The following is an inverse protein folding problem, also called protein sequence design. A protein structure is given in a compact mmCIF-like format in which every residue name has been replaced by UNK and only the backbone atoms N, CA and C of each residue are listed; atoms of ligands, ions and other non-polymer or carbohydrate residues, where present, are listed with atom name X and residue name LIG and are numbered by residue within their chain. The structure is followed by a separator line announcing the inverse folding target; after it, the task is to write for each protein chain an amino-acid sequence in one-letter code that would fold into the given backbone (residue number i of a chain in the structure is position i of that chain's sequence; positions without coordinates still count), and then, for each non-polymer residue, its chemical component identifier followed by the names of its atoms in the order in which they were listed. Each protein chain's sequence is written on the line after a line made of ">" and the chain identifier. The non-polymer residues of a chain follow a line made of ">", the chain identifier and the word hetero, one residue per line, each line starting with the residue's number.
data_IF_592775412307
#
_entry.id   IF_592775412307
#
_cell.length_a   1.000
_cell.length_b   1.000
_cell.length_c   1.000
_cell.angle_alpha   90.00
_cell.angle_beta   90.00
_cell.angle_gamma   90.00
#
_symmetry.space_group_name_H-M   'P 1'
#
loop_
_entity.id
_entity.type
_entity.pdbx_description
1 polymer ?
#
# COMPACT_ATOMS: atom_id res chain seq x y z
N UNK A 1 -7.69 -4.73 -43.68
CA UNK A 1 -7.65 -5.43 -42.46
C UNK A 1 -9.65 -5.49 -41.86
N UNK A 2 -10.04 -7.05 -42.15
CA UNK A 2 -11.40 -6.90 -41.79
C UNK A 2 -11.94 -6.81 -40.08
N UNK A 3 -12.68 -6.39 -40.06
CA UNK A 3 -13.33 -6.17 -38.59
C UNK A 3 -13.64 -7.72 -38.70
N UNK A 4 -13.92 -8.64 -38.29
CA UNK A 4 -14.49 -10.06 -37.59
C UNK A 4 -15.28 -9.71 -37.28
N UNK A 5 -16.53 -9.75 -37.57
CA UNK A 5 -18.37 -9.18 -36.37
C UNK A 5 -18.02 -10.52 -35.94
N UNK A 6 -18.83 -9.81 -34.43
CA UNK A 6 -19.64 -10.80 -33.96
C UNK A 6 -20.33 -12.06 -34.55
N UNK A 7 -20.20 -13.16 -34.24
CA UNK A 7 -21.05 -13.83 -34.67
C UNK A 7 -22.85 -13.59 -34.35
N UNK A 8 -23.23 -13.63 -35.61
CA UNK A 8 -24.85 -13.03 -36.10
C UNK A 8 -25.62 -13.99 -34.77
N UNK A 9 -26.29 -13.48 -33.77
CA UNK A 9 -26.99 -14.32 -32.84
C UNK A 9 -28.12 -14.59 -33.38
N UNK A 10 -28.48 -15.90 -32.95
CA UNK A 10 -29.72 -16.78 -33.76
C UNK A 10 -30.61 -16.19 -32.78
N UNK A 11 -32.30 -16.46 -33.63
CA UNK A 11 -33.34 -16.50 -32.62
C UNK A 11 -33.32 -16.76 -31.38
N UNK A 12 -33.90 -16.29 -30.41
CA UNK A 12 -34.26 -17.03 -29.21
C UNK A 12 -34.85 -17.82 -29.13
N UNK A 13 -34.68 -19.20 -28.63
CA UNK A 13 -35.36 -20.69 -28.92
C UNK A 13 -35.53 -21.25 -27.20
N UNK A 14 -36.29 -22.25 -27.26
CA UNK A 14 -36.56 -22.98 -26.28
C UNK A 14 -35.68 -24.36 -26.30
N UNK A 15 -35.15 -24.00 -25.06
CA UNK A 15 -34.04 -25.08 -24.76
C UNK A 15 -34.90 -26.06 -23.53
N UNK A 16 -34.50 -27.67 -24.05
CA UNK A 16 -34.79 -28.82 -22.73
C UNK A 16 -33.50 -28.19 -22.01
N UNK A 17 -33.89 -28.37 -20.32
CA UNK A 17 -32.74 -27.85 -19.66
C UNK A 17 -31.56 -29.17 -19.14
N UNK A 18 -32.68 -30.44 -19.77
CA UNK A 18 -31.46 -31.14 -19.56
C UNK A 18 -30.16 -31.84 -20.69
N UNK A 19 -30.58 -30.83 -21.75
CA UNK A 19 -29.46 -30.55 -22.73
C UNK A 19 -28.40 -29.65 -22.31
N UNK A 20 -28.47 -29.05 -21.33
CA UNK A 20 -27.78 -27.88 -20.73
C UNK A 20 -26.68 -28.11 -19.50
N UNK A 21 -25.43 -27.51 -20.07
CA UNK A 21 -23.93 -28.07 -19.15
C UNK A 21 -23.76 -26.62 -18.78
N UNK A 22 -23.30 -26.49 -17.26
CA UNK A 22 -22.86 -25.33 -16.89
C UNK A 22 -21.16 -25.23 -17.66
N UNK A 23 -20.48 -24.18 -17.75
CA UNK A 23 -19.25 -24.12 -18.30
C UNK A 23 -18.74 -24.39 -17.19
N UNK A 24 -17.06 -24.81 -17.90
CA UNK A 24 -15.86 -25.13 -16.21
C UNK A 24 -15.42 -23.24 -15.92
N UNK A 25 -15.25 -22.51 -16.88
CA UNK A 25 -15.10 -20.97 -16.76
C UNK A 25 -15.61 -19.86 -16.07
N UNK A 26 -17.18 -20.12 -15.40
CA UNK A 26 -18.06 -19.46 -14.79
C UNK A 26 -17.64 -18.86 -13.47
N UNK A 27 -16.91 -17.96 -13.42
CA UNK A 27 -16.24 -17.23 -12.06
C UNK A 27 -17.25 -17.28 -10.80
N UNK A 28 -18.66 -17.33 -10.89
CA UNK A 28 -18.90 -17.03 -9.59
C UNK A 28 -19.26 -18.56 -8.91
N UNK A 29 -17.93 -18.83 -7.75
CA UNK A 29 -18.18 -19.86 -7.27
C UNK A 29 -19.08 -19.38 -6.26
N UNK A 30 -19.57 -18.79 -5.65
CA UNK A 30 -20.68 -18.81 -4.51
C UNK A 30 -21.97 -18.21 -5.05
N UNK A 31 -22.88 -18.68 -4.98
CA UNK A 31 -24.49 -18.58 -5.91
C UNK A 31 -25.23 -18.84 -4.34
N UNK A 32 -25.46 -17.62 -3.69
CA UNK A 32 -26.66 -17.00 -2.42
C UNK A 32 -27.97 -17.86 -2.79
N UNK A 33 -27.78 -18.85 -1.98
CA UNK A 33 -28.97 -20.00 -1.81
C UNK A 33 -30.41 -19.42 -2.33
N UNK A 34 -30.54 -18.49 -0.92
CA UNK A 34 -31.86 -17.20 -0.84
C UNK A 34 -31.81 -16.25 -2.22
N UNK A 35 -30.69 -16.08 -2.50
CA UNK A 35 -31.12 -14.73 -3.64
C UNK A 35 -31.52 -16.05 -4.92
N UNK A 36 -31.23 -17.58 -4.84
CA UNK A 36 -31.42 -18.09 -6.16
C UNK A 36 -33.49 -18.86 -5.94
N UNK A 37 -33.63 -19.06 -4.96
CA UNK A 37 -34.50 -18.91 -4.67
C UNK A 37 -35.86 -18.12 -4.61
N UNK A 38 -35.58 -16.84 -4.49
CA UNK A 38 -36.15 -15.51 -4.77
C UNK A 38 -36.61 -15.48 -6.26
N UNK A 39 -35.27 -15.73 -7.11
CA UNK A 39 -35.15 -15.53 -8.19
C UNK A 39 -36.46 -16.77 -9.45
N UNK A 40 -36.09 -17.98 -8.23
CA UNK A 40 -36.74 -19.40 -8.67
C UNK A 40 -38.66 -18.61 -8.87
N UNK A 41 -38.90 -17.86 -7.65
CA UNK A 41 -40.17 -17.96 -6.97
C UNK A 41 -40.66 -16.93 -8.09
N UNK A 42 -39.76 -15.61 -8.73
CA UNK A 42 -40.04 -14.77 -9.64
C UNK A 42 -40.19 -15.24 -10.57
N UNK A 43 -39.48 -16.26 -10.96
CA UNK A 43 -40.12 -16.92 -13.13
C UNK A 43 -40.83 -17.49 -12.64
N UNK A 44 -41.44 -18.29 -11.63
CA UNK A 44 -42.33 -19.15 -11.50
C UNK A 44 -43.70 -18.21 -11.66
N UNK A 45 -43.86 -17.08 -11.41
CA UNK A 45 -44.68 -15.73 -11.04
C UNK A 45 -44.40 -15.11 -12.51
N UNK A 46 -43.49 -14.53 -13.15
CA UNK A 46 -43.83 -14.09 -14.07
C UNK A 46 -42.81 -14.36 -15.62
N UNK A 47 -42.52 -15.97 -15.57
CA UNK A 47 -41.97 -16.47 -16.38
C UNK A 47 -40.30 -15.95 -16.28
N UNK A 48 -39.78 -16.92 -17.47
CA UNK A 48 -38.22 -16.35 -17.76
C UNK A 48 -38.49 -15.22 -18.41
N UNK A 49 -38.04 -13.73 -18.39
CA UNK A 49 -38.12 -12.65 -18.53
C UNK A 49 -36.61 -12.30 -20.05
N UNK A 50 -35.70 -12.21 -19.38
CA UNK A 50 -34.07 -12.39 -20.03
C UNK A 50 -33.82 -13.79 -20.47
N UNK A 51 -33.28 -13.99 -22.02
CA UNK A 51 -32.69 -15.46 -22.03
C UNK A 51 -31.51 -16.04 -21.30
N UNK A 52 -31.11 -16.79 -21.32
CA UNK A 52 -29.65 -17.41 -21.39
C UNK A 52 -28.91 -17.18 -22.32
N UNK A 53 -27.86 -17.37 -22.62
CA UNK A 53 -26.91 -17.51 -23.87
C UNK A 53 -25.81 -18.55 -23.59
N UNK A 54 -25.78 -19.43 -24.79
CA UNK A 54 -25.35 -21.12 -24.56
C UNK A 54 -24.69 -21.34 -25.94
N UNK A 55 -23.66 -21.82 -26.39
CA UNK A 55 -23.18 -22.59 -27.17
C UNK A 55 -23.26 -23.98 -27.06
N UNK A 56 -23.14 -24.36 -28.65
CA UNK A 56 -23.38 -25.79 -29.35
C UNK A 56 -21.94 -26.33 -28.84
N UNK A 57 -22.13 -27.33 -28.29
CA UNK A 57 -20.81 -28.61 -27.27
C UNK A 57 -21.80 -29.82 -28.05
N UNK A 58 -21.36 -30.34 -28.88
CA UNK A 58 -21.87 -31.84 -29.43
C UNK A 58 -23.31 -31.74 -29.41
N UNK A 59 -23.71 -32.38 -28.86
CA UNK A 59 -25.32 -33.09 -28.39
C UNK A 59 -26.26 -32.23 -27.34
N UNK A 60 -24.96 -31.55 -26.46
CA UNK A 60 -25.22 -30.48 -25.60
C UNK A 60 -25.16 -29.11 -26.23
N UNK A 61 -25.60 -28.29 -25.14
CA UNK A 61 -25.56 -26.73 -24.92
C UNK A 61 -24.77 -26.55 -23.83
N UNK A 62 -23.79 -25.83 -23.91
CA UNK A 62 -23.20 -25.06 -22.62
C UNK A 62 -22.92 -23.50 -22.12
N UNK A 63 -23.63 -23.29 -21.19
CA UNK A 63 -23.71 -22.29 -20.57
C UNK A 63 -22.43 -21.04 -20.43
N UNK A 64 -23.22 -19.93 -21.83
CA UNK A 64 -21.51 -18.35 -21.59
C UNK A 64 -22.10 -17.84 -20.59
N UNK A 65 -23.49 -17.54 -21.14
CA UNK A 65 -23.65 -17.01 -19.62
C UNK A 65 -24.81 -16.77 -18.73
N UNK A 66 -25.33 -15.79 -17.43
CA UNK A 66 -27.00 -16.74 -17.65
C UNK A 66 -26.85 -18.02 -16.34
N UNK A 67 -25.94 -18.36 -15.73
CA UNK A 67 -26.40 -19.70 -15.07
C UNK A 67 -27.30 -20.01 -13.67
N UNK A 68 -27.13 -18.56 -13.10
CA UNK A 68 -28.66 -18.26 -12.08
C UNK A 68 -29.69 -18.12 -12.43
N UNK A 69 -30.10 -17.63 -14.09
CA UNK A 69 -31.69 -18.33 -14.10
C UNK A 69 -31.65 -19.63 -14.77
N UNK A 70 -30.42 -20.52 -15.40
CA UNK A 70 -30.51 -21.66 -15.58
C UNK A 70 -30.76 -22.58 -14.07
N UNK A 71 -30.10 -22.11 -13.10
CA UNK A 71 -30.09 -22.82 -11.98
C UNK A 71 -31.73 -22.76 -11.07
N UNK A 72 -32.33 -21.36 -11.12
CA UNK A 72 -33.84 -20.87 -10.67
C UNK A 72 -34.58 -21.67 -11.78
N UNK A 73 -34.03 -21.84 -12.65
CA UNK A 73 -35.33 -22.62 -13.69
C UNK A 73 -35.60 -23.83 -13.44
N UNK A 74 -34.46 -24.72 -12.72
CA UNK A 74 -34.32 -25.80 -12.68
C UNK A 74 -35.02 -26.36 -11.32
N UNK A 75 -35.04 -25.16 -9.96
CA UNK A 75 -35.66 -25.06 -9.09
C UNK A 75 -37.03 -24.78 -8.62
N UNK A 76 -37.69 -23.91 -10.00
CA UNK A 76 -39.21 -23.30 -10.25
C UNK A 76 -39.40 -24.64 -10.91
N UNK A 77 -38.91 -25.84 -11.27
CA UNK A 77 -39.43 -27.25 -12.04
C UNK A 77 -39.59 -27.00 -13.72
N UNK A 78 -38.92 -25.97 -14.55
CA UNK A 78 -39.21 -25.86 -15.47
C UNK A 78 -38.51 -27.20 -16.46
N UNK A 79 -39.24 -27.07 -17.16
CA UNK A 79 -38.61 -28.26 -18.38
C UNK A 79 -37.69 -27.56 -19.34
N UNK A 80 -38.03 -26.23 -20.06
CA UNK A 80 -37.71 -25.51 -20.86
C UNK A 80 -37.16 -24.34 -20.64
N UNK A 81 -36.34 -24.07 -21.29
CA UNK A 81 -35.40 -22.47 -20.86
C UNK A 81 -35.23 -21.44 -22.16
N UNK A 82 -35.65 -19.91 -22.40
CA UNK A 82 -35.22 -19.54 -23.18
C UNK A 82 -33.49 -19.39 -23.65
N UNK A 83 -33.35 -19.37 -24.49
CA UNK A 83 -31.45 -19.36 -24.54
C UNK A 83 -31.36 -18.75 -26.24
N UNK A 84 -30.26 -17.73 -26.16
CA UNK A 84 -29.67 -17.33 -27.42
C UNK A 84 -28.75 -18.59 -27.58
N UNK A 85 -28.56 -19.16 -28.95
CA UNK A 85 -27.48 -20.05 -29.46
C UNK A 85 -26.68 -19.81 -30.30
N UNK A 86 -25.43 -20.22 -29.90
CA UNK A 86 -24.10 -19.70 -30.70
C UNK A 86 -23.74 -20.78 -31.34
N UNK A 87 -23.83 -21.26 -32.50
CA UNK A 87 -23.31 -22.51 -32.93
C UNK A 87 -21.51 -22.97 -33.09
N UNK A 88 -21.50 -22.04 -33.39
CA UNK A 88 -19.71 -22.09 -33.77
C UNK A 88 -19.03 -20.85 -32.64
N UNK A 89 -19.21 -20.80 -31.50
CA UNK A 89 -18.51 -19.68 -30.80
C UNK A 89 -17.15 -20.29 -30.42
N UNK A 90 -16.18 -20.07 -30.21
CA UNK A 90 -15.10 -20.50 -29.74
C UNK A 90 -14.70 -20.44 -28.33
N UNK A 91 -14.05 -21.33 -27.69
CA UNK A 91 -13.58 -21.28 -26.21
C UNK A 91 -13.39 -19.92 -26.31
N UNK A 92 -12.69 -19.49 -26.59
CA UNK A 92 -12.21 -17.70 -26.34
C UNK A 92 -13.07 -16.47 -26.26
N UNK A 93 -13.83 -16.61 -27.41
CA UNK A 93 -15.20 -16.08 -27.90
C UNK A 93 -16.12 -16.42 -26.63
N UNK A 94 -16.48 -17.05 -26.07
CA UNK A 94 -17.43 -17.57 -25.17
C UNK A 94 -17.05 -16.96 -23.22
N UNK A 95 -15.31 -17.30 -23.54
CA UNK A 95 -15.18 -16.63 -22.32
C UNK A 95 -15.31 -15.08 -22.53
N UNK A 96 -15.26 -14.41 -23.51
CA UNK A 96 -14.55 -12.71 -23.57
C UNK A 96 -16.47 -12.67 -23.58
N UNK A 97 -16.95 -12.95 -23.78
CA UNK A 97 -18.91 -12.75 -23.54
C UNK A 97 -19.20 -12.61 -22.48
N UNK A 98 -18.71 -13.51 -21.89
CA UNK A 98 -18.97 -13.98 -20.28
C UNK A 98 -17.90 -13.01 -19.52
N UNK A 99 -16.98 -12.90 -19.32
CA UNK A 99 -15.99 -11.63 -19.01
C UNK A 99 -17.21 -10.43 -19.15
N UNK A 100 -17.51 -10.10 -20.68
CA UNK A 100 -18.01 -8.43 -21.17
C UNK A 100 -19.66 -8.81 -19.99
N UNK A 101 -20.35 -9.80 -20.02
CA UNK A 101 -21.43 -9.49 -19.82
C UNK A 101 -21.25 -9.10 -18.20
N UNK A 102 -20.31 -9.94 -17.52
CA UNK A 102 -20.11 -9.39 -16.31
C UNK A 102 -19.61 -8.29 -15.69
N UNK A 103 -18.64 -7.65 -16.23
CA UNK A 103 -18.36 -6.68 -16.47
C UNK A 103 -19.46 -5.30 -16.70
N UNK A 104 -20.48 -5.98 -17.27
CA UNK A 104 -21.48 -4.73 -17.78
C UNK A 104 -22.81 -4.74 -16.54
N UNK A 105 -22.81 -5.77 -15.79
CA UNK A 105 -23.52 -5.39 -14.79
C UNK A 105 -23.55 -4.55 -13.50
N UNK A 106 -24.57 -3.63 -13.07
CA UNK A 106 -24.61 -2.83 -12.32
C UNK A 106 -24.44 -2.40 -10.87
N UNK A 107 -24.35 -4.05 -10.19
CA UNK A 107 -24.07 -4.56 -9.71
C UNK A 107 -23.06 -5.35 -9.23
N UNK A 108 -21.62 -5.18 -9.38
CA UNK A 108 -20.37 -6.05 -9.55
C UNK A 108 -19.49 -5.92 -8.33
N UNK A 109 -19.42 -6.79 -7.52
CA UNK A 109 -18.86 -6.50 -6.26
C UNK A 109 -17.41 -5.94 -7.23
N UNK A 110 -16.33 -5.45 -6.13
CA UNK A 110 -15.46 -4.68 -6.39
C UNK A 110 -14.21 -6.04 -7.07
N UNK A 111 -14.24 -7.17 -6.36
CA UNK A 111 -12.86 -7.97 -6.48
C UNK A 111 -13.51 -8.86 -7.49
N UNK A 112 -14.88 -9.50 -7.57
CA UNK A 112 -15.31 -10.04 -8.86
C UNK A 112 -14.66 -9.27 -9.89
N UNK A 113 -15.40 -7.88 -10.22
CA UNK A 113 -14.71 -6.81 -11.34
C UNK A 113 -13.53 -6.82 -11.20
N UNK A 114 -12.29 -6.98 -10.27
CA UNK A 114 -10.96 -7.18 -10.74
C UNK A 114 -10.60 -8.58 -11.36
N UNK A 115 -11.39 -9.94 -10.57
CA UNK A 115 -10.97 -10.57 -11.59
C UNK A 115 -11.61 -10.58 -12.68
N UNK A 116 -12.63 -10.23 -12.87
CA UNK A 116 -12.85 -10.26 -14.30
C UNK A 116 -11.91 -9.35 -15.65
N UNK A 117 -11.34 -8.32 -14.84
CA UNK A 117 -10.20 -7.14 -15.37
C UNK A 117 -8.72 -8.00 -16.00
N UNK A 118 -8.63 -8.68 -14.84
CA UNK A 118 -6.95 -9.91 -14.65
C UNK A 118 -7.95 -10.67 -16.03
N UNK A 119 -8.99 -11.40 -15.88
CA UNK A 119 -8.66 -12.20 -17.15
C UNK A 119 -9.12 -11.94 -17.93
N UNK A 120 -9.64 -10.96 -18.56
CA UNK A 120 -9.76 -10.47 -19.61
C UNK A 120 -8.43 -9.89 -20.29
N UNK A 121 -7.52 -9.21 -19.67
CA UNK A 121 -5.89 -9.05 -19.94
C UNK A 121 -5.17 -10.44 -19.93
N UNK A 122 -5.55 -11.59 -19.32
CA UNK A 122 -4.81 -12.58 -19.32
C UNK A 122 -5.03 -13.55 -20.85
N UNK A 123 -6.40 -13.47 -21.53
CA UNK A 123 -6.42 -13.74 -22.39
C UNK A 123 -5.34 -13.39 -23.64
N UNK A 124 -5.04 -12.43 -23.79
CA UNK A 124 -4.64 -11.27 -24.77
C UNK A 124 -4.85 -10.87 -25.44
N UNK A 125 -6.08 -10.90 -25.74
CA UNK A 125 -6.92 -10.24 -26.70
C UNK A 125 -7.66 -8.49 -26.14
N UNK A 126 -7.39 -8.23 -24.86
CA UNK A 126 -7.77 -7.25 -24.20
C UNK A 126 -6.26 -6.63 -23.85
N UNK A 127 -6.17 -5.21 -23.72
CA UNK A 127 -4.84 -3.87 -23.25
C UNK A 127 -5.86 -3.85 -21.93
N UNK A 128 -5.45 -2.64 -20.75
CA UNK A 128 -5.80 -2.03 -20.24
C UNK A 128 -6.48 -0.56 -21.71
N UNK A 129 -6.25 -0.14 -22.11
CA UNK A 129 -6.58 0.59 -23.30
C UNK A 129 -7.70 0.37 -23.63
N UNK A 130 -7.80 -1.21 -24.04
CA UNK A 130 -9.21 -1.38 -25.23
C UNK A 130 -10.56 -1.73 -23.61
N UNK A 131 -10.34 -2.13 -23.07
CA UNK A 131 -10.56 -2.31 -22.05
C UNK A 131 -11.45 -0.69 -21.05
N UNK A 132 -10.66 0.07 -21.39
CA UNK A 132 -11.29 2.00 -20.98
C UNK A 132 -12.54 2.41 -22.06
N UNK A 133 -12.04 1.80 -23.21
CA UNK A 133 -12.86 2.25 -25.03
C UNK A 133 -14.24 1.05 -24.51
N UNK A 134 -13.97 -0.24 -24.04
CA UNK A 134 -14.97 -0.78 -24.29
C UNK A 134 -16.23 -0.52 -23.13
N UNK A 135 -15.20 -0.38 -21.52
CA UNK A 135 -16.55 -0.08 -20.89
C UNK A 135 -16.57 1.25 -20.16
N UNK A 136 -15.85 1.91 -20.74
CA UNK A 136 -15.94 3.60 -20.41
C UNK A 136 -15.25 4.19 -19.11
N UNK A 137 -14.60 3.15 -18.83
CA UNK A 137 -14.08 3.49 -17.42
C UNK A 137 -12.85 3.94 -17.53
N UNK A 138 -12.11 5.27 -16.88
CA UNK A 138 -10.87 6.13 -16.67
C UNK A 138 -10.07 4.41 -16.70
N UNK A 139 -8.35 4.60 -17.28
CA UNK A 139 -7.63 4.05 -16.65
C UNK A 139 -7.17 3.61 -15.37
N UNK A 140 -7.11 4.63 -14.62
CA UNK A 140 -6.69 4.66 -13.38
C UNK A 140 -7.60 3.81 -12.75
N UNK A 141 -9.37 3.70 -13.09
CA UNK A 141 -10.13 2.74 -12.50
C UNK A 141 -9.62 1.17 -12.95
N UNK A 142 -9.78 0.88 -14.12
CA UNK A 142 -9.20 -0.07 -14.23
C UNK A 142 -7.89 -1.01 -13.21
N UNK A 143 -6.69 -0.08 -13.55
CA UNK A 143 -5.31 -0.04 -13.01
C UNK A 143 -5.84 -0.35 -11.41
N UNK A 144 -6.71 0.80 -10.40
CA UNK A 144 -6.58 1.00 -9.07
C UNK A 144 -7.32 -1.03 -8.90
N UNK A 145 -8.48 -1.13 -9.43
CA UNK A 145 -9.30 -2.66 -9.72
C UNK A 145 -8.60 -3.49 -9.86
N UNK A 146 -7.79 -3.80 -10.52
CA UNK A 146 -6.41 -4.63 -10.79
C UNK A 146 -5.37 -5.06 -9.87
N UNK A 147 -5.49 -4.10 -8.79
CA UNK A 147 -4.60 -4.06 -7.61
C UNK A 147 -4.99 -4.61 -6.74
N UNK A 148 -6.35 -4.91 -6.98
CA UNK A 148 -7.28 -5.40 -6.05
C UNK A 148 -6.88 -7.17 -6.09
N UNK A 149 -6.70 -7.97 -6.84
CA UNK A 149 -6.43 -9.26 -7.43
C UNK A 149 -4.94 -9.32 -6.12
N UNK A 150 -4.65 -8.19 -5.48
CA UNK A 150 -3.00 -8.48 -5.09
C UNK A 150 -3.18 -8.27 -3.16
N UNK A 151 -4.70 -8.15 -2.98
CA UNK A 151 -5.29 -8.24 -1.51
C UNK A 151 -4.75 -9.28 -1.26
N UNK A 152 -4.00 -9.51 0.19
CA UNK A 152 -4.20 -10.76 1.09
C UNK A 152 -5.64 -11.07 0.86
N UNK A 153 -5.74 -12.48 1.75
CA UNK A 153 -7.18 -13.02 1.72
C UNK A 153 -7.74 -12.22 3.13
N UNK A 154 -7.17 -11.83 4.09
CA UNK A 154 -7.98 -11.47 5.34
C UNK A 154 -8.48 -10.35 4.67
N UNK A 155 -7.80 -9.21 4.37
CA UNK A 155 -8.55 -7.82 3.77
C UNK A 155 -9.03 -7.74 2.85
N UNK A 156 -8.92 -8.86 1.59
CA UNK A 156 -10.27 -9.13 0.90
C UNK A 156 -11.38 -9.85 1.70
N UNK A 157 -11.30 -10.68 2.52
CA UNK A 157 -12.27 -10.81 3.24
C UNK A 157 -12.86 -9.70 4.12
N UNK A 158 -12.16 -8.86 4.56
CA UNK A 158 -12.80 -7.45 4.79
C UNK A 158 -13.78 -6.49 4.08
N UNK A 159 -12.83 -6.84 3.22
CA UNK A 159 -13.68 -6.16 1.92
C UNK A 159 -15.08 -6.50 1.52
N UNK A 160 -15.12 -8.00 1.44
CA UNK A 160 -16.52 -8.76 0.93
C UNK A 160 -17.29 -8.67 1.84
N UNK A 161 -17.11 -8.12 3.73
CA UNK A 161 -17.92 -8.26 5.14
C UNK A 161 -18.59 -6.93 4.70
N UNK A 162 -17.64 -5.86 3.90
CA UNK A 162 -18.12 -4.19 3.70
C UNK A 162 -17.61 -3.70 5.30
N UNK A 163 -16.34 -4.32 5.93
CA UNK A 163 -16.14 -3.66 7.04
C UNK A 163 -15.02 -2.71 6.32
N UNK A 164 -14.09 -3.06 5.74
CA UNK A 164 -13.24 -2.31 5.06
C UNK A 164 -14.14 -1.48 3.50
N UNK A 165 -13.88 -0.09 3.51
CA UNK A 165 -14.57 0.50 2.03
C UNK A 165 -13.38 0.42 0.71
N UNK A 166 -14.07 0.12 -0.47
CA UNK A 166 -13.31 0.15 -1.71
C UNK A 166 -11.90 0.59 -1.55
N UNK A 167 -12.05 2.10 -1.55
CA UNK A 167 -11.06 2.73 -1.84
C UNK A 167 -10.35 2.60 -0.36
N UNK A 168 -10.11 2.01 0.47
CA UNK A 168 -9.17 1.72 1.56
C UNK A 168 -8.53 0.52 1.34
N UNK A 169 -9.66 -0.54 0.49
CA UNK A 169 -9.02 -1.65 -0.26
C UNK A 169 -7.63 -1.41 -1.20
N UNK A 170 -7.94 -0.79 -2.05
CA UNK A 170 -7.42 -0.05 -3.36
C UNK A 170 -6.14 0.79 -3.14
N UNK A 171 -6.14 1.06 -1.61
CA UNK A 171 -4.89 1.98 -1.13
C UNK A 171 -4.34 0.93 -0.37
N UNK A 172 -4.56 0.27 0.37
CA UNK A 172 -4.29 -1.13 0.68
C UNK A 172 -3.23 -2.57 -0.12
N UNK A 173 -3.88 -2.57 -1.31
CA UNK A 173 -3.59 -3.22 -2.39
C UNK A 173 -2.29 -2.95 -2.87
N UNK A 174 -1.94 -1.96 -2.99
CA UNK A 174 -0.64 -0.57 -3.53
C UNK A 174 0.54 -1.40 -3.02
N UNK A 175 0.87 -2.24 -1.92
CA UNK A 175 1.54 -2.20 -1.04
C UNK A 175 1.67 -3.87 -0.91
N UNK A 176 3.60 -4.50 -1.34
CA UNK A 176 3.67 -6.05 -0.91
C UNK A 176 2.51 -6.65 0.26
N UNK A 177 2.68 -8.00 0.26
CA UNK A 177 1.61 -9.06 0.83
C UNK A 177 2.10 -8.95 2.36
N UNK A 178 4.00 -8.69 2.57
CA UNK A 178 4.33 -8.31 3.44
C UNK A 178 3.65 -7.25 4.61
N UNK A 179 3.61 -6.14 3.81
CA UNK A 179 3.01 -5.23 4.31
C UNK A 179 1.86 -4.89 4.52
N UNK A 180 1.18 -5.34 3.58
CA UNK A 180 -0.22 -6.07 4.28
C UNK A 180 -0.49 -6.52 5.49
N UNK A 181 0.25 -7.59 5.33
CA UNK A 181 -0.08 -8.33 6.42
C UNK A 181 0.35 -7.97 8.18
N UNK A 182 1.36 -6.92 8.08
CA UNK A 182 1.59 -6.31 9.02
C UNK A 182 0.45 -5.10 9.47
N UNK A 183 0.15 -4.64 8.55
CA UNK A 183 -0.92 -3.96 8.52
C UNK A 183 -2.54 -4.75 8.99
N UNK A 184 -2.67 -5.48 8.71
CA UNK A 184 -3.98 -6.69 9.17
C UNK A 184 -3.91 -6.91 10.56
N UNK A 185 -2.55 -7.28 11.07
CA UNK A 185 -2.26 -7.88 12.27
C UNK A 185 -2.14 -6.66 13.55
N UNK A 186 -1.77 -5.71 12.77
CA UNK A 186 -1.67 -4.25 13.39
C UNK A 186 -3.16 -3.82 13.99
N UNK A 187 -4.20 -3.57 12.97
CA UNK A 187 -5.23 -2.85 12.49
C UNK A 187 -6.69 -3.20 12.71
N UNK A 188 -6.32 -4.96 12.13
CA UNK A 188 -7.56 -5.50 11.82
C UNK A 188 -7.78 -6.67 12.70
N UNK A 189 -6.90 -7.47 12.78
CA UNK A 189 -6.73 -9.11 13.35
C UNK A 189 -7.65 -8.87 14.85
N UNK A 190 -7.40 -8.09 15.75
CA UNK A 190 -8.26 -8.08 17.16
C UNK A 190 -10.31 -8.14 16.59
N UNK A 191 -10.83 -9.02 16.95
CA UNK A 191 -12.52 -9.21 16.92
C UNK A 191 -12.94 -7.81 17.11
N UNK A 192 -13.41 -7.02 16.13
CA UNK A 192 -14.19 -5.71 16.46
C UNK A 192 -13.57 -4.76 16.64
N UNK A 193 -12.03 -4.50 16.36
CA UNK A 193 -10.69 -3.15 16.64
C UNK A 193 -10.69 -3.12 15.08
N UNK A 194 -11.23 -1.95 14.61
CA UNK A 194 -10.80 -1.56 13.35
C UNK A 194 -10.04 -0.27 13.67
N UNK A 195 -8.66 -0.04 13.97
CA UNK A 195 -8.27 1.49 14.43
C UNK A 195 -8.32 2.33 12.82
N UNK A 196 -8.59 1.61 11.94
CA UNK A 196 -8.45 2.52 11.25
C UNK A 196 -10.14 2.94 10.27
N UNK A 197 -11.05 2.69 11.23
CA UNK A 197 -12.54 2.85 10.86
C UNK A 197 -12.97 4.30 10.21
N UNK A 198 -12.71 5.36 11.11
CA UNK A 198 -12.47 6.80 11.01
C UNK A 198 -11.48 7.21 10.35
N UNK A 199 -10.72 6.48 9.47
CA UNK A 199 -9.42 7.06 9.06
C UNK A 199 -9.61 7.31 7.21
N UNK A 200 -9.14 8.05 6.43
CA UNK A 200 -9.68 8.49 5.54
C UNK A 200 -8.29 7.50 4.69
N UNK A 201 -8.80 7.04 3.26
CA UNK A 201 -8.04 6.24 2.95
C UNK A 201 -6.28 6.89 2.10
N UNK A 202 -7.05 8.51 2.08
CA UNK A 202 -5.33 9.42 1.84
C UNK A 202 -4.27 9.48 3.12
N UNK A 203 -5.03 9.56 4.05
CA UNK A 203 -4.38 9.03 5.57
C UNK A 203 -3.80 8.13 6.00
N UNK A 204 -4.40 7.18 5.89
CA UNK A 204 -3.64 5.71 5.58
C UNK A 204 -2.09 5.51 4.38
N UNK A 205 -2.51 5.63 3.18
CA UNK A 205 -1.60 5.89 1.88
C UNK A 205 -0.64 7.00 2.62
N UNK A 206 -0.55 7.96 3.46
CA UNK A 206 0.55 8.73 3.50
C UNK A 206 1.00 8.04 5.23
N UNK A 207 0.68 7.43 5.99
CA UNK A 207 1.13 6.51 7.33
C UNK A 207 2.06 5.25 6.78
N UNK A 208 1.52 4.86 5.35
CA UNK A 208 2.12 3.45 4.79
C UNK A 208 3.06 3.93 4.15
N UNK A 209 3.43 4.88 3.39
CA UNK A 209 4.41 5.76 2.86
C UNK A 209 5.69 6.20 3.76
N UNK A 210 5.32 6.77 4.80
CA UNK A 210 6.17 6.95 5.55
C UNK A 210 6.34 5.98 6.26
N UNK A 211 6.02 5.22 6.81
CA UNK A 211 6.66 4.11 7.71
C UNK A 211 7.40 2.66 6.42
N UNK A 212 6.82 2.12 6.00
CA UNK A 212 7.25 1.28 5.11
C UNK A 212 8.04 1.97 3.24
N UNK A 213 7.94 3.14 2.78
CA UNK A 213 8.72 3.01 2.28
C UNK A 213 9.37 4.52 2.48
N UNK A 214 10.67 4.74 1.51
CA UNK A 214 11.85 5.71 1.58
C UNK A 214 11.56 6.26 0.21
N UNK A 215 12.01 7.59 1.10
CA UNK A 215 11.49 8.94 0.22
C UNK A 215 12.34 9.61 -0.43
N UNK A 216 12.79 8.77 -1.91
CA UNK A 216 14.18 9.20 -3.18
C UNK A 216 14.93 10.40 -2.43
N UNK A 217 14.29 11.41 -1.95
CA UNK A 217 15.07 12.44 -1.48
C UNK A 217 15.78 12.52 -0.05
N UNK A 218 15.65 11.69 0.30
CA UNK A 218 16.18 11.14 1.97
C UNK A 218 17.66 10.75 1.94
N UNK A 219 18.04 10.36 0.55
CA UNK A 219 19.31 9.84 0.23
C UNK A 219 20.13 10.39 -0.87
N UNK A 220 21.69 10.62 -0.83
CA UNK A 220 22.34 11.78 -2.07
C UNK A 220 22.98 11.47 -3.01
N UNK A 221 22.62 9.71 -3.15
CA UNK A 221 23.67 8.92 -4.21
C UNK A 221 22.82 8.91 -5.53
N UNK A 222 23.76 8.51 -6.89
CA UNK A 222 22.61 9.44 -7.90
C UNK A 222 21.46 8.45 -8.27
N UNK A 223 20.42 8.92 -8.79
CA UNK A 223 18.88 8.37 -9.09
C UNK A 223 18.65 8.38 -10.33
N UNK A 224 19.89 8.45 -11.28
CA UNK A 224 19.53 8.26 -12.71
C UNK A 224 18.71 7.19 -13.04
N UNK A 225 19.25 5.71 -12.60
CA UNK A 225 18.72 4.39 -12.48
C UNK A 225 17.13 4.17 -12.22
N UNK A 226 17.00 5.26 -10.77
CA UNK A 226 15.89 4.96 -10.37
C UNK A 226 14.76 5.79 -11.04
N UNK A 227 14.53 6.92 -11.70
CA UNK A 227 14.14 7.57 -12.46
C UNK A 227 13.08 6.95 -13.80
N UNK A 228 13.54 5.42 -13.91
CA UNK A 228 13.03 4.27 -14.82
C UNK A 228 12.63 2.77 -13.84
N UNK A 229 12.54 2.90 -12.25
CA UNK A 229 12.83 1.88 -11.62
C UNK A 229 11.27 1.51 -11.33
N UNK A 230 10.78 0.27 -11.85
CA UNK A 230 9.58 0.04 -11.13
C UNK A 230 8.92 0.42 -9.96
N UNK A 231 10.25 -0.31 -8.61
CA UNK A 231 9.65 0.22 -7.40
C UNK A 231 10.13 1.72 -6.82
N UNK A 232 10.09 2.75 -7.83
CA UNK A 232 9.69 4.16 -7.46
C UNK A 232 8.50 4.38 -8.31
N UNK A 233 7.52 4.43 -7.01
CA UNK A 233 6.05 5.04 -6.87
C UNK A 233 6.01 6.11 -7.97
N UNK A 234 6.53 7.09 -8.41
CA UNK A 234 6.89 7.97 -8.82
C UNK A 234 6.44 7.59 -10.27
N UNK A 235 6.47 6.40 -10.56
CA UNK A 235 6.64 5.90 -12.26
C UNK A 235 5.61 5.10 -12.21
N UNK A 236 4.21 4.63 -11.08
CA UNK A 236 3.37 4.04 -10.59
C UNK A 236 2.08 4.76 -10.78
N UNK A 237 0.83 4.96 -11.23
CA UNK A 237 -0.32 5.99 -11.84
C UNK A 237 -0.94 6.17 -10.63
N UNK A 238 -0.85 4.91 -9.75
CA UNK A 238 -1.53 4.89 -8.67
C UNK A 238 -1.34 5.72 -7.42
N UNK A 239 0.18 5.80 -7.62
CA UNK A 239 0.80 6.73 -6.39
C UNK A 239 0.61 8.10 -6.87
N UNK A 240 0.69 8.49 -8.41
CA UNK A 240 0.36 9.44 -8.82
C UNK A 240 0.05 11.28 -7.60
N UNK A 241 -1.31 10.66 -7.49
CA UNK A 241 -1.76 11.80 -5.90
C UNK A 241 -0.91 12.00 -4.68
N UNK A 242 -0.40 10.69 -4.57
CA UNK A 242 0.48 10.62 -3.41
C UNK A 242 1.50 11.37 -3.36
N UNK A 243 2.06 11.84 -4.55
CA UNK A 243 3.32 12.46 -4.80
C UNK A 243 3.52 13.44 -5.10
N UNK A 244 2.77 14.48 -4.23
CA UNK A 244 3.18 15.96 -4.12
C UNK A 244 4.41 16.29 -4.04
N UNK A 245 5.46 15.87 -4.69
CA UNK A 245 6.73 16.42 -4.49
C UNK A 245 7.61 15.48 -3.72
N UNK A 246 7.76 13.78 -3.61
CA UNK A 246 8.54 12.97 -2.77
C UNK A 246 7.93 11.76 -3.77
N UNK A 247 9.12 11.50 -4.86
CA UNK A 247 8.77 9.48 -4.76
C UNK A 247 8.93 9.29 -3.93
N UNK A 248 8.60 8.27 -3.64
CA UNK A 248 8.98 6.68 -2.60
C UNK A 248 10.08 5.97 -3.53
N UNK A 249 10.67 4.95 -2.42
CA UNK A 249 11.09 3.79 -3.36
C UNK A 249 10.69 2.38 -2.14
N UNK A 250 9.71 1.84 -2.87
CA UNK A 250 9.39 0.19 -2.24
C UNK A 250 10.90 -0.69 -1.76
N UNK A 251 11.92 -0.50 -2.34
CA UNK A 251 12.48 -1.13 -1.64
C UNK A 251 13.21 -0.67 -0.98
N UNK A 252 13.47 -0.50 -0.16
CA UNK A 252 14.15 -0.21 1.14
C UNK A 252 15.82 -0.27 1.28
N UNK A 253 15.72 -1.90 0.83
CA UNK A 253 17.21 -2.43 1.34
C UNK A 253 18.11 -2.19 -0.35
N UNK A 254 17.49 -1.60 -1.55
CA UNK A 254 17.78 -1.30 -2.49
C UNK A 254 18.70 0.23 -2.29
N UNK A 255 17.96 1.13 -1.48
CA UNK A 255 18.12 2.34 -1.42
C UNK A 255 19.25 2.74 -0.07
N UNK A 256 19.19 1.71 0.70
CA UNK A 256 20.38 1.40 1.94
C UNK A 256 21.89 1.40 1.08
N UNK A 257 21.42 -0.28 0.61
CA UNK A 257 23.22 -0.38 -0.41
C UNK A 257 23.39 0.59 -1.17
N UNK A 258 22.39 1.00 -1.95
CA UNK A 258 23.05 2.39 -3.11
C UNK A 258 23.57 3.61 -1.90
N UNK A 259 22.79 3.71 -0.83
CA UNK A 259 23.31 4.97 0.01
C UNK A 259 24.96 4.84 0.68
N UNK A 260 25.34 3.74 0.62
CA UNK A 260 26.30 2.98 1.53
C UNK A 260 27.43 3.10 0.64
N UNK A 261 27.05 2.69 -1.07
CA UNK A 261 28.08 2.63 -1.84
C UNK A 261 28.51 3.51 -2.02
N UNK A 262 27.49 4.68 -2.03
CA UNK A 262 27.89 6.55 -2.39
C UNK A 262 28.38 7.46 -1.44
N UNK A 263 28.64 6.53 0.27
CA UNK A 263 28.96 6.90 0.83
C UNK A 263 31.17 6.86 1.17
N UNK A 264 30.98 5.43 1.09
CA UNK A 264 31.99 4.71 0.84
C UNK A 264 33.16 5.84 -0.12
N UNK A 265 32.34 5.72 -1.39
CA UNK A 265 33.27 6.31 -2.82
C UNK A 265 33.08 7.58 -2.34
N UNK A 266 32.46 8.41 -1.46
CA UNK A 266 32.29 9.86 -0.95
C UNK A 266 33.72 10.32 -0.74
N UNK A 267 33.84 8.92 0.97
CA UNK A 267 34.85 8.83 1.70
C UNK A 267 36.02 8.95 1.32
N UNK A 268 36.23 7.54 0.13
CA UNK A 268 37.46 7.67 -0.08
C UNK A 268 38.09 8.71 -1.29
N UNK A 269 37.05 9.41 -2.11
CA UNK A 269 37.20 10.79 -2.84
C UNK A 269 37.92 11.74 -1.95
N UNK A 270 37.24 11.85 -0.53
CA UNK A 270 37.36 13.20 0.24
C UNK A 270 38.99 13.02 0.70
N UNK A 271 39.37 12.14 1.60
CA UNK A 271 40.54 11.46 2.05
C UNK A 271 41.77 11.13 0.81
N UNK A 272 41.41 11.01 -0.05
CA UNK A 272 42.75 11.30 -1.53
C UNK A 272 42.70 12.62 -1.66
N UNK A 273 41.67 13.45 -1.73
CA UNK A 273 41.85 14.74 -2.13
C UNK A 273 42.61 15.86 -1.24
N UNK A 274 42.27 15.22 0.23
CA UNK A 274 42.75 16.02 1.61
C UNK A 274 43.09 14.78 2.65
N UNK A 275 44.44 14.21 2.51
CA UNK A 275 45.05 12.95 3.22
C UNK A 275 44.43 13.39 5.12
N UNK A 276 44.64 14.74 5.10
CA UNK A 276 44.42 15.04 6.52
C UNK A 276 42.23 15.06 7.17
N UNK A 277 41.83 14.58 5.72
CA UNK A 277 40.29 14.56 6.16
C UNK A 277 40.46 13.25 7.10
N UNK A 278 39.97 13.31 8.32
CA UNK A 278 39.39 12.60 9.45
C UNK A 278 37.98 11.81 8.93
N UNK A 279 37.64 10.64 8.80
CA UNK A 279 36.78 9.65 8.61
C UNK A 279 35.80 9.41 10.01
N UNK A 280 34.89 9.57 10.52
CA UNK A 280 34.21 9.20 11.51
C UNK A 280 32.50 9.12 11.35
N UNK A 281 32.10 7.75 11.43
CA UNK A 281 30.74 7.13 11.70
C UNK A 281 30.26 7.77 13.11
N UNK A 282 28.98 8.10 13.23
CA UNK A 282 27.86 7.96 13.99
C UNK A 282 27.28 6.79 14.17
N UNK A 283 27.20 6.73 15.87
CA UNK A 283 27.00 4.79 16.53
C UNK A 283 25.36 5.02 16.08
N UNK A 284 24.53 3.91 15.66
CA UNK A 284 23.60 3.69 15.29
C UNK A 284 22.68 4.22 14.32
N UNK A 285 23.74 5.51 13.58
CA UNK A 285 23.10 6.14 12.02
C UNK A 285 23.21 5.53 11.03
N UNK A 286 24.10 5.16 10.58
CA UNK A 286 24.65 4.27 9.49
C UNK A 286 24.81 2.72 9.55
N UNK A 287 25.12 1.65 8.26
CA UNK A 287 24.90 0.09 8.66
C UNK A 287 26.73 -0.02 8.80
N UNK A 288 26.95 -1.09 9.83
CA UNK A 288 28.08 -1.38 9.87
C UNK A 288 28.66 -1.63 8.77
N UNK A 289 28.05 -2.34 7.26
CA UNK A 289 28.22 -2.13 6.08
C UNK A 289 29.39 -1.16 6.00
N UNK A 290 29.09 0.46 5.75
CA UNK A 290 30.03 1.01 5.53
C UNK A 290 31.52 1.15 6.27
N UNK A 291 31.18 0.96 7.35
CA UNK A 291 32.27 0.88 8.49
C UNK A 291 32.90 -0.36 8.01
N UNK A 292 32.88 -1.20 7.88
CA UNK A 292 33.38 -2.75 7.55
C UNK A 292 34.27 -2.45 6.06
N UNK A 293 33.48 -1.79 4.69
CA UNK A 293 34.21 -1.33 3.60
C UNK A 293 35.45 -0.48 3.92
N UNK A 294 35.49 0.76 4.37
CA UNK A 294 36.00 1.66 4.79
C UNK A 294 37.37 0.55 5.71
N UNK A 295 37.30 0.13 6.23
CA UNK A 295 38.46 -0.04 7.29
C UNK A 295 39.16 -1.46 6.57
N UNK A 296 38.38 -2.91 6.21
CA UNK A 296 38.42 -3.63 5.01
C UNK A 296 40.07 -3.12 3.86
N UNK A 297 39.15 -1.72 3.03
CA UNK A 297 40.42 -0.95 2.46
C UNK A 297 41.50 -0.63 3.10
N UNK A 298 41.66 -0.15 4.11
CA UNK A 298 43.00 0.28 5.16
C UNK A 298 42.13 1.61 5.52
N UNK A 299 41.31 1.93 5.40
CA UNK A 299 40.91 3.50 5.84
C UNK A 299 41.04 3.54 7.72
N UNK A 300 41.42 4.50 8.26
CA UNK A 300 41.06 4.59 9.51
C UNK A 300 39.28 5.21 9.63
N UNK A 301 38.62 4.93 10.47
CA UNK A 301 37.23 5.38 10.55
C UNK A 301 37.20 5.91 12.44
N UNK A 302 36.86 6.94 12.37
CA UNK A 302 36.46 6.77 14.21
C UNK A 302 34.97 7.06 14.57
N UNK A 303 34.89 6.27 15.03
CA UNK A 303 33.77 5.95 15.81
C UNK A 303 33.04 6.96 16.69
N UNK A 304 32.17 7.96 16.45
CA UNK A 304 31.32 9.05 17.63
C UNK A 304 30.45 8.14 18.07
N UNK A 305 30.19 8.64 19.29
CA UNK A 305 28.95 8.41 20.00
C UNK A 305 28.87 9.39 20.36
N UNK A 306 27.96 10.06 19.23
CA UNK A 306 27.00 11.26 19.66
C UNK A 306 25.64 11.12 20.64
N UNK A 307 25.10 10.37 21.20
CA UNK A 307 24.65 10.02 21.84
C UNK A 307 24.65 10.59 23.69
N UNK A 308 26.28 10.36 23.99
CA UNK A 308 27.04 10.94 25.02
C UNK A 308 27.31 12.46 24.81
N UNK A 309 27.21 13.11 23.82
CA UNK A 309 27.38 14.42 23.93
C UNK A 309 26.40 15.56 23.97
N UNK A 310 25.35 14.73 24.36
CA UNK A 310 23.83 15.44 23.24
C UNK A 310 23.06 16.37 24.61
N UNK A 311 23.78 16.07 26.03
CA UNK A 311 23.12 16.86 27.07
C UNK A 311 24.54 17.43 27.80
N UNK A 312 25.32 18.50 27.47
CA UNK A 312 25.91 18.81 28.40
C UNK A 312 25.16 19.16 30.01
N UNK A 313 25.12 18.89 31.16
CA UNK A 313 24.95 19.46 32.12
C UNK A 313 24.57 20.93 32.02
N UNK A 314 24.18 21.63 31.92
CA UNK A 314 23.85 22.91 31.96
C UNK A 314 23.88 23.37 33.35
N UNK A 315 24.57 24.38 33.74
CA UNK A 315 24.28 24.65 35.13
C UNK A 315 23.15 25.29 35.65
N UNK A 316 22.30 24.88 36.28
CA UNK A 316 20.46 25.73 36.16
C UNK A 316 21.07 26.80 37.15
N UNK A 317 21.16 28.26 36.80
CA UNK A 317 21.00 29.37 37.66
C UNK A 317 19.87 28.78 39.19
N UNK A 318 20.54 29.29 40.27
CA UNK A 318 19.39 28.90 41.39
C UNK A 318 18.51 29.64 41.36
N UNK A 319 17.11 28.72 40.78
CA UNK A 319 15.95 29.97 41.35
C UNK A 319 15.29 30.46 42.56
N UNK A 320 16.61 30.99 42.78
CA UNK A 320 16.24 31.84 44.38
C UNK A 320 16.52 33.38 44.11
N UNK A 321 15.73 34.23 44.21
CA UNK A 321 15.72 35.62 44.37
C UNK A 321 17.24 35.97 45.55
N UNK A 322 17.97 37.25 45.32
CA UNK A 322 19.32 37.50 45.92
C UNK A 322 18.20 37.62 47.46
N UNK A 323 18.74 37.39 48.50
CA UNK A 323 17.78 37.63 49.66
C UNK A 323 17.94 39.38 50.13
N UNK A 324 17.05 39.76 50.58
CA UNK A 324 16.91 41.34 50.60
C UNK A 324 16.64 41.46 52.54
N UNK A 325 17.41 42.57 53.09
CA UNK A 325 17.83 42.78 54.52
C UNK A 325 16.23 42.86 55.42
N UNK A 326 15.24 43.54 54.33
CA UNK A 326 14.20 43.60 54.65
C UNK A 326 13.53 42.40 54.67
N UNK A 327 13.16 41.43 54.41
CA UNK A 327 12.93 40.16 54.34
C UNK A 327 13.05 39.39 55.70
N UNK A 328 13.78 39.52 56.52
CA UNK A 328 14.84 38.70 57.70
C UNK A 328 14.47 39.62 58.75
N UNK A 329 13.74 38.57 60.25
CA UNK A 329 13.84 39.97 61.51
C UNK A 329 15.08 40.04 62.00
N UNK A 330 15.89 39.38 61.59
CA UNK A 330 17.51 39.27 62.30
C UNK A 330 18.33 39.34 61.38
N UNK A 331 19.20 40.20 61.34
CA UNK A 331 20.53 40.66 60.73
C UNK A 331 21.23 39.34 60.88
N UNK A 332 21.77 38.57 61.72
CA UNK A 332 23.02 37.40 61.63
C UNK A 332 22.16 36.21 60.58
N UNK A 333 20.32 35.96 60.62
CA UNK A 333 19.85 35.10 60.06
C UNK A 333 20.13 35.57 57.83
N UNK A 334 19.84 37.17 57.62
CA UNK A 334 20.15 37.74 56.47
C UNK A 334 21.40 37.27 55.81
N UNK A 335 22.43 37.69 57.13
CA UNK A 335 23.72 37.38 56.52
C UNK A 335 24.25 35.68 56.24
N UNK A 336 23.70 34.84 56.86
CA UNK A 336 23.81 33.20 56.48
C UNK A 336 23.00 32.90 55.63
N UNK A 337 21.66 33.44 55.31
CA UNK A 337 21.10 33.15 53.66
C UNK A 337 21.98 33.84 52.37
N UNK A 338 22.36 34.77 52.69
CA UNK A 338 23.00 35.88 52.18
C UNK A 338 24.53 35.00 51.78
N UNK A 339 24.97 34.46 52.36
CA UNK A 339 26.53 33.59 52.29
C UNK A 339 25.94 32.15 51.90
N UNK A 340 24.88 31.66 51.67
CA UNK A 340 24.64 30.55 51.39
C UNK A 340 23.99 30.78 49.25
N UNK A 341 23.68 32.13 49.12
CA UNK A 341 22.70 32.46 48.14
C UNK A 341 24.38 32.53 47.13
N UNK A 342 25.24 33.39 47.60
CA UNK A 342 26.57 33.71 46.95
C UNK A 342 27.68 32.79 46.91
N UNK A 343 27.51 31.71 47.84
CA UNK A 343 28.06 30.19 47.87
C UNK A 343 27.12 29.94 46.40
N UNK A 344 26.34 29.65 46.09
CA UNK A 344 25.41 28.79 45.00
C UNK A 344 25.31 29.42 43.60
N UNK A 345 25.55 30.97 43.61
CA UNK A 345 26.03 31.46 42.31
C UNK A 345 26.93 31.18 42.37
N UNK A 346 28.21 31.41 42.85
CA UNK A 346 29.74 31.16 42.93
C UNK A 346 29.77 29.97 42.31
N UNK A 347 29.33 28.95 42.37
CA UNK A 347 29.50 27.04 42.03
C UNK A 347 28.81 27.78 40.73
N UNK A 348 27.83 27.82 40.62
CA UNK A 348 27.00 28.10 39.06
C UNK A 348 28.08 28.69 37.97
N UNK A 349 28.69 30.28 38.71
CA UNK A 349 29.72 30.93 37.76
C UNK A 349 30.92 29.74 37.36
N UNK A 350 31.54 28.84 38.17
CA UNK A 350 32.28 27.90 37.94
C UNK A 350 32.21 26.70 37.13
N UNK A 351 31.16 26.18 36.92
CA UNK A 351 29.99 25.29 36.09
C UNK A 351 30.32 25.56 35.11
N UNK A 352 29.40 26.85 34.95
CA UNK A 352 29.62 27.83 33.54
C UNK A 352 31.08 28.14 33.02
N UNK A 353 31.62 27.93 33.68
CA UNK A 353 33.20 28.45 33.39
C UNK A 353 33.93 26.97 32.80
N UNK A 354 33.61 25.60 33.25
CA UNK A 354 34.30 24.53 32.83
C UNK A 354 33.70 24.19 31.79
N UNK A 355 31.91 24.48 31.43
CA UNK A 355 31.27 24.40 30.16
C UNK A 355 31.83 24.58 28.94
N UNK A 356 31.91 26.01 29.11
CA UNK A 356 32.59 27.10 27.95
C UNK A 356 34.24 26.63 27.60
N UNK A 357 34.83 25.99 28.43
CA UNK A 357 36.02 25.61 28.29
C UNK A 357 36.31 24.04 27.65
N UNK A 358 34.90 23.96 27.86
CA UNK A 358 34.79 22.29 27.14
C UNK A 358 34.06 22.88 26.11
N UNK A 359 33.48 23.28 25.86
CA UNK A 359 32.81 23.92 24.26
C UNK A 359 33.80 24.73 23.30
N UNK A 360 34.91 25.20 23.75
CA UNK A 360 35.80 25.81 23.12
C UNK A 360 36.95 24.81 23.03
N UNK A 361 37.35 23.78 23.77
CA UNK A 361 38.22 22.84 23.11
C UNK A 361 37.21 21.94 22.44
N UNK A 362 36.00 21.93 21.59
CA UNK A 362 35.24 21.29 20.86
C UNK A 362 34.71 19.48 21.51
N UNK A 363 35.38 19.63 22.94
CA UNK A 363 34.47 18.27 23.26
C UNK A 363 33.14 18.33 23.55
N UNK A 364 32.38 19.61 23.62
CA UNK A 364 30.76 20.05 23.86
C UNK A 364 30.36 20.87 22.06
N UNK A 365 28.74 20.65 21.63
CA UNK A 365 28.86 21.01 21.08
C UNK A 365 27.55 22.15 21.90
N UNK A 366 27.45 23.59 21.16
CA UNK A 366 26.37 24.71 22.43
C UNK A 366 25.31 24.26 20.89
#
# INVERSE_FOLDING_TARGET
>A
SASEGTPAATPIVLLELNRIVCSTYNPRRNLNESSLDELALSMQQTGQLQPICVRGSGEHYEIVYGERRYRAAQRAGFTHIKALVYEHLTDEDAEDMAITENLQREDVAPLEEAAAFLRALKTGRHTVSTLVDKFGKSERYIRSHLKLNDLIEPLANLLEREEIIESMAIELAKYPSEVQQCVFEEHFANDGHNSWKNTSPRQVGQYLLDRYMTKLNTYKFDKTECSTCAENTANNILFSELAEGCAGCENRACMIRKNDEFLVEKAIRMQRNDPRTLLAVEVGRYSDAVLERLTSQGYTVEVIDTYSMWEPDVPVLPDVEAPRESDYEDRDEYLEALAEYESEVSEYRENMKKLDAEIDAGRVHK
#
